data_IF_885558273494
#
_entry.id   IF_885558273494
#
_cell.length_a   1.000
_cell.length_b   1.000
_cell.length_c   1.000
_cell.angle_alpha   90.00
_cell.angle_beta   90.00
_cell.angle_gamma   90.00
#
_symmetry.space_group_name_H-M   'P 1'
#
loop_
_entity.id
_entity.type
_entity.pdbx_description
1 polymer ?
#
# COMPACT_ATOMS: atom_id res chain seq x y z
N UNK A 1 16.34 1.79 -12.74
CA UNK A 1 15.77 2.74 -12.13
C UNK A 1 13.71 3.48 -12.48
N UNK A 2 13.83 4.65 -13.55
CA UNK A 2 12.62 4.60 -13.75
C UNK A 2 11.32 3.53 -13.45
N UNK A 3 11.13 2.31 -13.07
CA UNK A 3 10.57 1.54 -13.11
C UNK A 3 9.32 1.90 -11.72
N UNK A 4 10.64 1.83 -10.61
CA UNK A 4 10.91 1.79 -8.98
C UNK A 4 10.59 3.02 -8.83
N UNK A 5 10.73 3.55 -9.51
CA UNK A 5 9.53 5.57 -9.33
C UNK A 5 8.68 5.30 -10.06
N UNK A 6 8.30 5.21 -10.81
CA UNK A 6 6.50 4.48 -10.99
C UNK A 6 5.91 4.12 -10.04
N UNK A 7 6.25 2.89 -9.86
CA UNK A 7 5.88 1.96 -8.73
C UNK A 7 5.79 2.79 -7.54
N UNK A 8 6.53 3.46 -7.27
CA UNK A 8 6.72 4.15 -5.77
C UNK A 8 5.48 5.56 -6.08
N UNK A 9 5.70 5.80 -6.88
CA UNK A 9 4.49 7.17 -7.57
C UNK A 9 2.96 6.52 -7.80
N UNK A 10 2.99 5.26 -8.15
CA UNK A 10 1.99 4.76 -8.01
C UNK A 10 1.05 4.19 -6.78
N UNK A 11 2.49 3.92 -5.57
CA UNK A 11 2.04 3.27 -4.38
C UNK A 11 1.93 4.66 -3.64
N UNK A 12 2.51 5.99 -3.97
CA UNK A 12 1.89 7.20 -3.48
C UNK A 12 0.89 7.93 -3.74
N UNK A 13 0.46 7.48 -4.79
CA UNK A 13 -1.28 8.15 -5.20
C UNK A 13 -2.00 6.91 -4.53
N UNK A 14 -1.93 6.01 -4.28
CA UNK A 14 -2.78 5.16 -3.66
C UNK A 14 -2.66 5.62 -2.21
N UNK A 15 -1.42 5.57 -1.45
CA UNK A 15 -1.54 6.01 -0.04
C UNK A 15 -2.64 7.62 0.23
N UNK A 16 -2.19 8.61 -1.04
CA UNK A 16 -3.10 9.28 -0.85
C UNK A 16 -4.49 9.37 -1.45
N UNK A 17 -4.87 8.77 -1.84
CA UNK A 17 -6.35 7.91 -1.95
C UNK A 17 -6.97 7.75 -0.53
N UNK A 18 -5.75 6.64 -0.14
CA UNK A 18 -6.64 6.21 1.42
C UNK A 18 -6.31 7.13 1.83
N UNK A 19 -5.72 8.38 2.25
CA UNK A 19 -5.98 9.67 3.39
C UNK A 19 -6.58 10.27 2.93
N UNK A 20 -7.16 10.57 1.81
CA UNK A 20 -8.24 11.51 1.62
C UNK A 20 -9.63 10.69 1.43
N UNK A 21 -9.89 9.32 1.75
CA UNK A 21 -10.95 8.58 1.66
C UNK A 21 -12.33 8.76 2.60
N UNK A 22 -11.69 9.14 3.64
CA UNK A 22 -12.67 9.32 4.50
C UNK A 22 -14.06 10.85 4.22
N UNK A 23 -13.27 11.63 3.87
CA UNK A 23 -13.91 12.63 3.33
C UNK A 23 -14.58 12.94 1.84
N UNK A 24 -13.58 11.80 0.98
CA UNK A 24 -14.59 11.76 -0.23
C UNK A 24 -15.94 10.12 -0.13
N UNK A 25 -15.87 9.31 0.34
CA UNK A 25 -16.25 8.26 0.45
C UNK A 25 -16.00 7.59 2.00
N UNK A 26 -17.15 8.34 2.70
CA UNK A 26 -17.14 8.22 4.24
C UNK A 26 -17.59 6.70 4.77
N UNK A 27 -17.41 5.84 5.38
CA UNK A 27 -17.82 4.64 6.06
C UNK A 27 -19.51 4.91 5.90
N UNK A 28 -20.48 3.49 6.23
CA UNK A 28 -21.74 3.93 6.16
C UNK A 28 -21.47 3.79 7.46
N UNK A 29 -22.90 4.27 7.47
CA UNK A 29 -23.01 4.07 9.21
C UNK A 29 -22.99 3.60 10.27
N UNK A 30 -22.72 2.11 9.82
CA UNK A 30 -23.09 0.72 9.86
C UNK A 30 -21.75 0.24 10.44
N UNK A 31 -21.17 0.86 9.74
CA UNK A 31 -19.74 0.58 9.68
C UNK A 31 -18.93 0.96 11.26
N UNK A 32 -17.69 -0.34 11.96
CA UNK A 32 -17.16 0.12 12.83
C UNK A 32 -16.43 1.51 13.31
N UNK A 33 -16.71 2.41 13.98
CA UNK A 33 -15.99 3.60 13.98
C UNK A 33 -14.73 4.19 13.97
N UNK A 34 -13.88 2.88 13.68
CA UNK A 34 -12.49 2.96 13.60
C UNK A 34 -12.08 3.02 12.03
N UNK A 35 -13.33 2.50 11.07
CA UNK A 35 -12.57 2.15 9.83
C UNK A 35 -12.38 3.66 9.14
N UNK A 36 -13.15 4.46 9.03
CA UNK A 36 -12.14 5.83 8.47
C UNK A 36 -10.72 6.29 9.12
N UNK A 37 -10.79 6.04 10.31
CA UNK A 37 -9.45 6.23 11.01
C UNK A 37 -8.33 5.53 10.58
N UNK A 38 -8.60 4.07 10.39
CA UNK A 38 -7.41 3.23 9.90
C UNK A 38 -7.04 3.71 8.37
N UNK A 39 -8.30 4.28 7.65
CA UNK A 39 -7.67 4.06 6.35
C UNK A 39 -7.07 5.67 6.44
N UNK A 40 -7.25 6.45 7.12
CA UNK A 40 -6.89 7.59 7.28
C UNK A 40 -5.08 7.16 7.41
N UNK A 41 -4.93 6.58 8.72
CA UNK A 41 -3.73 5.93 9.00
C UNK A 41 -2.86 5.32 7.98
N UNK A 42 -3.47 4.21 7.59
CA UNK A 42 -2.27 3.86 6.59
C UNK A 42 -1.85 4.11 5.26
N UNK A 43 -3.27 5.10 4.74
CA UNK A 43 -2.79 6.13 3.73
C UNK A 43 -1.54 7.08 4.45
N UNK A 44 -1.52 7.50 5.06
CA UNK A 44 -0.36 8.65 5.57
C UNK A 44 0.70 7.89 5.95
N UNK A 45 0.53 6.67 6.35
CA UNK A 45 2.09 5.73 6.91
C UNK A 45 2.41 5.46 5.77
N UNK A 46 1.70 5.35 4.84
CA UNK A 46 2.56 4.55 3.39
C UNK A 46 3.15 6.41 2.76
N UNK A 47 2.47 7.12 2.61
CA UNK A 47 3.06 8.50 2.37
C UNK A 47 4.55 8.95 2.93
N UNK A 48 4.69 8.91 4.12
CA UNK A 48 5.92 8.96 5.20
C UNK A 48 6.56 7.89 5.01
N UNK A 49 6.44 6.99 4.61
CA UNK A 49 7.43 5.42 4.40
C UNK A 49 8.21 6.01 2.79
N UNK A 50 7.15 6.00 2.04
CA UNK A 50 7.50 6.09 0.47
C UNK A 50 8.27 7.71 0.18
N UNK A 51 8.31 8.95 1.46
CA UNK A 51 8.82 9.99 1.38
C UNK A 51 10.08 9.42 2.07
N UNK A 52 10.21 8.88 2.95
CA UNK A 52 11.42 8.04 3.67
C UNK A 52 12.44 7.98 2.84
N UNK A 53 11.72 7.09 1.79
CA UNK A 53 12.15 6.00 0.94
C UNK A 53 12.94 7.49 0.18
N UNK A 54 12.02 7.64 -0.47
CA UNK A 54 12.77 8.81 -1.52
C UNK A 54 13.72 9.80 -0.93
N UNK A 55 14.34 10.20 0.17
CA UNK A 55 15.14 11.33 0.99
C UNK A 55 16.29 10.42 1.31
N UNK A 56 15.58 9.53 1.97
CA UNK A 56 17.07 8.10 2.49
C UNK A 56 17.33 6.55 1.34
N UNK A 57 16.70 6.75 0.31
CA UNK A 57 16.54 5.34 -0.64
C UNK A 57 16.48 4.42 0.48
N UNK A 58 16.16 3.79 1.30
CA UNK A 58 16.15 2.92 2.43
C UNK A 58 14.99 2.13 2.01
N UNK A 59 15.69 1.14 1.93
CA UNK A 59 15.21 -0.75 1.47
C UNK A 59 13.95 -0.65 2.43
N UNK A 60 14.06 -0.90 3.69
CA UNK A 60 13.40 -0.64 4.89
C UNK A 60 12.82 0.11 4.66
N UNK A 61 12.12 1.15 4.51
CA UNK A 61 11.30 1.65 4.16
C UNK A 61 9.77 1.50 3.62
N UNK A 62 10.53 1.14 1.95
CA UNK A 62 10.03 0.38 1.19
C UNK A 62 9.28 -0.37 1.24
N UNK A 63 9.84 -1.52 1.92
CA UNK A 63 9.38 -2.91 2.37
C UNK A 63 7.74 -2.77 3.08
N UNK A 64 8.64 -1.55 4.06
CA UNK A 64 7.44 -1.38 4.88
C UNK A 64 6.13 -0.99 4.28
N UNK A 65 6.23 0.29 3.39
CA UNK A 65 5.43 0.75 2.45
C UNK A 65 4.65 -0.20 1.37
N UNK A 66 5.07 -1.11 1.43
CA UNK A 66 4.43 -2.54 0.57
C UNK A 66 3.59 -3.31 1.66
N UNK A 67 4.44 -3.90 2.95
CA UNK A 67 3.15 -4.33 3.59
C UNK A 67 2.08 -3.51 4.14
N UNK A 68 2.33 -2.57 4.70
CA UNK A 68 1.21 -1.40 5.14
C UNK A 68 0.03 -0.96 3.58
N UNK A 69 0.76 -1.60 2.53
CA UNK A 69 -0.69 -1.17 1.00
C UNK A 69 -0.59 -2.36 1.63
N UNK A 70 -0.05 -3.80 1.31
CA UNK A 70 -0.85 -4.97 1.29
C UNK A 70 -1.71 -5.15 2.41
N UNK A 71 -1.58 -5.00 3.49
CA UNK A 71 -2.93 -4.87 4.47
C UNK A 71 -3.94 -4.07 4.28
N UNK A 72 -3.56 -2.67 3.88
CA UNK A 72 -4.89 -1.92 3.76
C UNK A 72 -5.90 -2.50 2.42
N UNK A 73 -4.97 -3.33 1.09
CA UNK A 73 -5.60 -3.52 0.38
C UNK A 73 -6.69 -4.81 0.69
N UNK A 74 -5.97 -5.94 1.99
CA UNK A 74 -6.49 -7.26 2.59
C UNK A 74 -7.97 -6.82 3.64
N UNK A 75 -7.62 -5.56 4.19
CA UNK A 75 -8.78 -5.28 5.12
C UNK A 75 -10.30 -4.44 3.53
N UNK A 76 -9.99 -4.23 3.19
CA UNK A 76 -10.69 -4.36 2.01
C UNK A 76 -11.78 -5.28 1.67
N UNK A 77 -11.03 -6.62 1.69
CA UNK A 77 -11.86 -7.95 1.49
C UNK A 77 -13.08 -8.00 1.74
N UNK A 78 -13.39 -7.84 3.34
CA UNK A 78 -14.56 -8.41 4.31
C UNK A 78 -15.73 -7.38 3.45
N UNK A 79 -15.17 -6.16 2.72
CA UNK A 79 -16.27 -5.19 1.87
C UNK A 79 -17.00 -5.76 1.07
N UNK A 80 -16.04 -6.76 0.71
CA UNK A 80 -16.53 -7.61 -0.97
C UNK A 80 -17.69 -8.28 -0.16
N UNK A 81 -17.70 -9.26 1.12
CA UNK A 81 -18.02 -10.61 1.53
C UNK A 81 -19.92 -9.83 1.79
N UNK A 82 -19.43 -8.63 2.49
CA UNK A 82 -20.59 -7.66 2.40
C UNK A 82 -21.70 -7.66 1.67
N UNK A 83 -21.56 -7.78 0.24
CA UNK A 83 -22.15 -7.67 -1.14
C UNK A 83 -22.36 -6.25 -1.11
N UNK A 84 -21.40 -5.15 -0.79
CA UNK A 84 -20.91 -3.48 -1.26
C UNK A 84 -21.37 -3.46 -2.78
N UNK A 85 -22.70 -2.27 -3.40
CA UNK A 85 -22.79 -1.90 -4.58
C UNK A 85 -22.16 -2.07 -5.66
N UNK A 86 -22.69 -2.64 -7.23
CA UNK A 86 -21.18 -3.54 -7.73
C UNK A 86 -20.28 -1.80 -8.51
N UNK A 87 -20.59 -1.04 -8.42
CA UNK A 87 -19.49 0.47 -8.80
C UNK A 87 -18.91 1.03 -7.35
N UNK A 88 -19.15 0.48 -6.14
CA UNK A 88 -17.77 0.15 -5.14
C UNK A 88 -16.93 -0.86 -5.23
N UNK A 89 -17.98 -1.99 -5.75
CA UNK A 89 -16.68 -3.32 -5.94
C UNK A 89 -16.00 -2.88 -6.83
N UNK A 90 -16.62 -2.20 -8.05
CA UNK A 90 -15.61 -2.56 -9.13
C UNK A 90 -14.64 -1.20 -8.19
N UNK A 91 -14.87 -0.16 -8.09
CA UNK A 91 -13.37 0.36 -7.69
C UNK A 91 -12.42 -0.04 -6.95
N UNK A 92 -13.08 -0.97 -5.57
CA UNK A 92 -12.04 -1.44 -5.00
C UNK A 92 -11.57 -2.46 -5.87
N UNK A 93 -11.90 -3.57 -6.77
CA UNK A 93 -10.94 -4.55 -7.77
C UNK A 93 -9.93 -3.44 -8.23
N UNK A 94 -10.13 -2.56 -9.08
CA UNK A 94 -9.22 -1.56 -9.55
C UNK A 94 -8.34 -1.54 -9.00
N UNK A 95 -8.70 -0.95 -7.96
CA UNK A 95 -7.39 -0.20 -6.89
C UNK A 95 -6.63 -1.42 -6.11
N UNK A 96 -7.18 -2.43 -6.17
CA UNK A 96 -6.62 -3.48 -5.44
C UNK A 96 -6.12 -3.83 -6.77
N UNK A 97 -6.07 -4.01 -8.12
CA UNK A 97 -5.24 -4.50 -9.55
C UNK A 97 -3.97 -3.74 -9.41
N UNK A 98 -4.22 -2.13 -9.50
CA UNK A 98 -3.05 -1.05 -9.30
C UNK A 98 -2.11 -1.42 -8.40
N UNK A 99 -2.95 -1.72 -6.82
CA UNK A 99 -1.67 -1.95 -5.45
C UNK A 99 -0.64 -3.06 -6.25
N UNK A 100 -1.33 -4.13 -6.81
CA UNK A 100 -0.36 -5.00 -7.24
C UNK A 100 0.60 -4.85 -7.94
N UNK A 101 0.33 -3.86 -9.25
CA UNK A 101 0.88 -3.74 -9.76
C UNK A 101 1.57 -2.84 -9.16
N UNK A 102 1.69 -1.86 -8.06
CA UNK A 102 2.80 -0.88 -7.88
C UNK A 102 3.57 -1.74 -7.02
N UNK A 103 2.63 -2.80 -6.51
CA UNK A 103 3.86 -3.37 -5.53
C UNK A 103 5.40 -4.18 -6.62
N UNK A 104 4.50 -4.98 -7.61
CA UNK A 104 5.27 -5.69 -8.55
C UNK A 104 6.45 -4.69 -9.26
N UNK A 105 6.20 -2.97 -9.62
CA UNK A 105 7.19 -2.58 -10.07
C UNK A 105 8.32 -2.29 -9.23
N UNK A 106 8.28 -2.08 -8.10
CA UNK A 106 9.14 -1.78 -7.23
C UNK A 106 10.14 -3.25 -6.43
N UNK A 107 9.54 -4.16 -6.99
CA UNK A 107 10.01 -5.80 -6.37
C UNK A 107 11.18 -5.59 -6.93
N UNK A 108 12.28 -5.25 -7.61
CA UNK A 108 13.28 -5.02 -8.32
C UNK A 108 14.11 -4.71 -7.06
N UNK A 109 13.76 -3.39 -6.95
CA UNK A 109 14.33 -2.79 -5.05
C UNK A 109 14.60 -3.41 -4.14
N UNK A 110 13.78 -4.66 -3.86
CA UNK A 110 13.82 -5.21 -2.55
C UNK A 110 14.59 -6.67 -2.68
N UNK A 111 15.01 -7.02 -3.92
CA UNK A 111 15.25 -8.52 -4.53
C UNK A 111 17.12 -8.74 -4.09
N UNK A 112 17.35 -8.15 -2.94
CA UNK A 112 19.29 -7.58 -2.88
C UNK A 112 19.36 -7.97 -1.34
N UNK A 113 19.52 -8.88 -0.30
CA UNK A 113 19.90 -9.29 0.81
C UNK A 113 19.97 -10.49 0.84
N UNK A 114 19.89 -11.35 1.02
CA UNK A 114 20.76 -12.51 1.02
C UNK A 114 21.11 -13.80 -0.20
N UNK A 115 22.30 -13.25 -0.25
CA UNK A 115 23.41 -14.51 -1.46
C UNK A 115 24.77 -13.90 -0.71
N UNK A 116 24.87 -13.65 0.57
CA UNK A 116 26.37 -13.39 0.49
C UNK A 116 26.87 -13.75 1.91
N UNK A 117 26.14 -14.03 2.86
CA UNK A 117 26.78 -14.57 4.34
C UNK A 117 26.74 -15.88 4.26
N UNK A 118 28.23 -16.54 3.75
CA UNK A 118 28.42 -18.07 3.86
C UNK A 118 28.91 -17.80 5.13
N UNK A 119 29.04 -18.54 5.58
CA UNK A 119 29.74 -19.03 6.98
C UNK A 119 31.26 -18.94 6.93
N UNK A 120 32.13 -18.19 7.33
CA UNK A 120 33.20 -17.89 7.37
C UNK A 120 33.61 -19.49 8.91
N UNK A 121 33.85 -20.73 7.80
CA UNK A 121 34.68 -21.62 8.11
C UNK A 121 36.08 -21.21 8.89
N UNK A 122 36.17 -20.82 9.78
CA UNK A 122 37.52 -21.10 10.76
C UNK A 122 37.75 -21.72 12.13
#
# INVERSE_FOLDING_TARGET
>A
MRRVEIGVVVLAVLGLVDAVSPWLLPAPPDAPPFVDAVSLVLGVLTLVLLAVWWARRSRAALWAAVVIRAVSALLAVPAWLSGVGGGLALVLAVAFVVTVIGIVLVAPALGRSRAGRAPASA
#
